data_IF_007008786914
#
_entry.id   IF_007008786914
#
_cell.length_a   1.000
_cell.length_b   1.000
_cell.length_c   1.000
_cell.angle_alpha   90.00
_cell.angle_beta   90.00
_cell.angle_gamma   90.00
#
_symmetry.space_group_name_H-M   'P 1'
#
loop_
_entity.id
_entity.type
_entity.pdbx_description
1 polymer ?
#
# COMPACT_ATOMS: atom_id res chain seq x y z
N UNK A 1 -1.67 -20.56 -28.39
CA UNK A 1 -0.92 -21.26 -27.25
C UNK A 1 0.15 -20.27 -26.98
N UNK A 2 0.17 -19.89 -25.83
CA UNK A 2 1.10 -19.26 -24.73
C UNK A 2 2.08 -20.45 -23.77
N UNK A 3 3.32 -20.02 -24.02
CA UNK A 3 4.30 -21.33 -23.24
C UNK A 3 4.90 -20.39 -22.04
N UNK A 4 4.52 -19.84 -20.79
CA UNK A 4 5.24 -18.97 -19.91
C UNK A 4 6.40 -19.91 -19.35
N UNK A 5 7.65 -19.29 -19.22
CA UNK A 5 8.48 -19.58 -18.60
C UNK A 5 8.89 -19.28 -17.18
N UNK A 6 8.02 -18.33 -17.02
CA UNK A 6 8.82 -17.79 -15.68
C UNK A 6 7.15 -17.67 -14.86
N UNK A 7 7.14 -17.93 -13.68
CA UNK A 7 5.78 -17.33 -12.75
C UNK A 7 6.21 -16.06 -12.04
N UNK A 8 4.78 -15.07 -12.47
CA UNK A 8 4.48 -14.16 -11.66
C UNK A 8 5.59 -13.42 -10.06
N UNK A 9 5.76 -12.57 -10.36
CA UNK A 9 7.19 -12.22 -9.31
C UNK A 9 8.34 -12.90 -9.51
N UNK A 10 8.42 -13.85 -10.28
CA UNK A 10 10.01 -14.77 -10.34
C UNK A 10 11.10 -13.31 -10.74
N UNK A 11 12.29 -13.46 -10.85
CA UNK A 11 13.16 -12.38 -10.98
C UNK A 11 13.74 -12.99 -12.63
N UNK A 12 14.00 -11.96 -13.58
CA UNK A 12 14.29 -12.12 -14.91
C UNK A 12 15.53 -11.65 -15.51
N UNK A 13 16.54 -12.20 -15.90
CA UNK A 13 17.28 -11.74 -16.40
C UNK A 13 17.70 -10.93 -17.75
N UNK A 14 18.17 -10.09 -18.15
CA UNK A 14 18.57 -9.22 -19.70
C UNK A 14 18.80 -10.23 -20.51
N UNK A 15 17.93 -10.41 -21.77
CA UNK A 15 18.07 -11.62 -22.60
C UNK A 15 17.15 -13.16 -22.43
N UNK A 16 16.80 -13.31 -21.39
CA UNK A 16 15.45 -14.29 -21.55
C UNK A 16 14.44 -14.30 -21.91
N UNK A 17 13.56 -15.16 -22.37
CA UNK A 17 12.89 -15.60 -22.91
C UNK A 17 11.36 -15.06 -21.73
N UNK A 18 10.69 -14.90 -21.72
CA UNK A 18 9.48 -14.58 -20.53
C UNK A 18 8.26 -15.65 -20.78
N UNK A 19 7.92 -15.44 -22.98
CA UNK A 19 7.18 -16.12 -22.77
C UNK A 19 7.17 -16.45 -24.76
N UNK A 20 6.39 -17.71 -24.66
CA UNK A 20 6.60 -17.70 -26.18
C UNK A 20 4.91 -18.44 -26.70
N UNK A 21 4.72 -17.11 -27.51
CA UNK A 21 3.21 -16.99 -28.09
C UNK A 21 3.12 -18.11 -29.36
N UNK A 22 2.04 -18.68 -29.74
CA UNK A 22 1.98 -19.10 -30.94
C UNK A 22 0.24 -18.82 -31.91
N UNK A 23 -0.04 -18.12 -32.51
CA UNK A 23 -1.11 -17.80 -32.50
C UNK A 23 -1.60 -17.29 -34.13
N UNK A 24 -2.59 -17.21 -34.71
CA UNK A 24 -2.54 -16.31 -36.36
C UNK A 24 -1.80 -15.18 -36.27
N UNK A 25 -1.57 -14.90 -37.29
CA UNK A 25 -0.85 -13.38 -37.60
C UNK A 25 -1.53 -12.14 -37.19
N UNK A 26 -2.74 -12.14 -37.73
CA UNK A 26 -3.84 -11.06 -37.27
C UNK A 26 -3.98 -11.07 -35.86
N UNK A 27 -4.11 -11.77 -35.16
CA UNK A 27 -4.64 -11.84 -33.80
C UNK A 27 -2.98 -11.43 -32.68
N UNK A 28 -2.12 -11.55 -33.30
CA UNK A 28 -0.79 -11.69 -32.39
C UNK A 28 -0.70 -9.99 -32.52
N UNK A 29 -0.67 -9.32 -34.37
CA UNK A 29 -0.55 -8.05 -34.69
C UNK A 29 -1.31 -6.85 -34.00
N UNK A 30 -2.81 -7.34 -33.18
CA UNK A 30 -4.12 -6.70 -32.70
C UNK A 30 -3.46 -6.99 -31.47
N UNK A 31 -2.94 -7.85 -30.79
CA UNK A 31 -2.64 -8.26 -29.03
C UNK A 31 -1.43 -7.81 -28.95
N UNK A 32 -0.38 -7.80 -29.17
CA UNK A 32 0.90 -7.79 -29.57
C UNK A 32 1.22 -6.48 -28.21
N UNK A 33 1.23 -4.94 -29.03
CA UNK A 33 1.00 -3.92 -28.19
C UNK A 33 0.33 -3.44 -26.55
N UNK A 34 -0.37 -3.75 -27.21
CA UNK A 34 -1.48 -3.85 -25.61
C UNK A 34 -0.63 -4.72 -24.47
N UNK A 35 -0.34 -5.90 -25.18
CA UNK A 35 0.05 -7.03 -23.93
C UNK A 35 1.53 -6.41 -23.22
N UNK A 36 2.45 -6.14 -24.45
CA UNK A 36 3.42 -5.87 -24.22
C UNK A 36 3.46 -4.63 -23.03
N UNK A 37 2.78 -3.72 -23.43
CA UNK A 37 2.22 -2.48 -22.43
C UNK A 37 2.07 -2.62 -21.08
N UNK A 38 0.71 -3.59 -20.30
CA UNK A 38 0.83 -4.14 -19.77
C UNK A 38 1.79 -4.65 -19.15
N UNK A 39 2.51 -5.67 -19.63
CA UNK A 39 3.56 -6.44 -19.06
C UNK A 39 4.55 -6.03 -19.14
N UNK A 40 5.07 -4.88 -19.15
CA UNK A 40 6.12 -3.64 -19.12
C UNK A 40 5.78 -2.88 -17.72
N UNK A 41 4.09 -2.56 -17.78
CA UNK A 41 4.23 -1.30 -16.75
C UNK A 41 3.78 -2.07 -15.43
N UNK A 42 3.61 -3.31 -15.36
CA UNK A 42 3.28 -4.14 -14.02
C UNK A 42 4.88 -4.46 -13.70
N UNK A 43 5.65 -4.86 -14.16
CA UNK A 43 6.81 -5.49 -13.77
C UNK A 43 7.74 -4.33 -13.88
N UNK A 44 7.51 -3.16 -13.87
CA UNK A 44 8.41 -1.95 -13.43
C UNK A 44 7.64 -1.94 -11.92
N UNK A 45 6.52 -1.82 -11.50
CA UNK A 45 5.75 -1.95 -10.74
C UNK A 45 6.42 -2.56 -9.81
N UNK A 46 6.39 -3.99 -9.90
CA UNK A 46 6.72 -5.25 -8.87
C UNK A 46 8.20 -5.00 -9.07
N UNK A 47 9.21 -5.03 -9.62
CA UNK A 47 10.27 -4.67 -9.67
C UNK A 47 10.82 -3.29 -8.64
N UNK A 48 10.23 -2.04 -8.74
CA UNK A 48 10.14 -1.30 -7.80
C UNK A 48 9.92 -2.15 -6.41
N UNK A 49 8.74 -2.21 -6.56
CA UNK A 49 8.31 -2.76 -5.15
C UNK A 49 9.36 -3.86 -4.65
N UNK A 50 9.80 -4.69 -5.22
CA UNK A 50 10.57 -5.52 -4.86
C UNK A 50 11.80 -4.98 -3.95
N UNK A 51 12.44 -4.07 -4.84
CA UNK A 51 13.56 -3.42 -4.03
C UNK A 51 13.15 -2.51 -3.00
N UNK A 52 12.17 -1.88 -2.76
CA UNK A 52 11.69 -1.32 -1.11
C UNK A 52 11.44 -2.55 -0.77
N UNK A 53 10.71 -3.39 -0.75
CA UNK A 53 11.07 -4.00 -0.34
C UNK A 53 11.78 -5.25 0.91
N UNK A 54 13.21 -5.38 -0.17
CA UNK A 54 14.61 -5.63 -0.08
C UNK A 54 15.48 -4.73 1.32
N UNK A 55 14.71 -3.21 1.05
CA UNK A 55 15.62 -2.56 1.42
C UNK A 55 14.65 -2.01 2.88
N UNK A 56 13.77 -2.46 2.97
CA UNK A 56 13.34 -1.97 4.07
C UNK A 56 12.93 -3.10 5.05
N UNK A 57 13.44 -4.00 4.54
CA UNK A 57 13.32 -5.86 5.50
C UNK A 57 14.23 -5.47 6.73
N UNK A 58 13.37 -5.63 8.26
CA UNK A 58 12.25 -6.36 7.89
C UNK A 58 10.86 -5.88 8.24
N UNK A 59 10.83 -4.90 7.92
CA UNK A 59 9.28 -3.69 7.71
C UNK A 59 8.43 -4.04 6.67
N UNK A 60 7.22 -4.14 6.35
CA UNK A 60 6.61 -4.44 5.86
C UNK A 60 5.96 -3.19 4.71
N UNK A 61 6.48 -3.67 3.35
CA UNK A 61 6.33 -2.24 2.65
C UNK A 61 4.37 -2.34 2.27
N UNK A 62 3.50 -1.29 2.19
CA UNK A 62 2.42 -1.52 1.83
C UNK A 62 2.13 -0.29 0.67
N UNK A 63 1.23 -0.36 -0.33
CA UNK A 63 0.58 0.18 -1.71
C UNK A 63 0.13 1.03 -1.16
N UNK A 64 -0.91 1.62 -1.59
CA UNK A 64 -1.70 2.90 -1.53
C UNK A 64 -3.24 2.55 -2.30
N UNK A 65 -4.38 3.73 -2.16
CA UNK A 65 -5.17 3.59 -3.18
C UNK A 65 -4.77 4.90 -4.10
N UNK A 66 -3.61 5.60 -4.49
CA UNK A 66 -3.46 6.57 -5.55
C UNK A 66 -3.06 5.73 -6.38
N UNK A 67 -3.76 4.95 -7.21
CA UNK A 67 -3.66 4.02 -8.76
C UNK A 67 -3.89 4.74 -9.60
N UNK A 68 -3.11 4.39 -10.83
CA UNK A 68 -3.74 4.35 -12.08
C UNK A 68 -5.60 4.29 -12.35
N UNK A 69 -6.19 5.29 -12.78
CA UNK A 69 -7.83 4.85 -12.98
C UNK A 69 -8.15 3.53 -13.62
N UNK A 70 -8.81 2.67 -12.99
CA UNK A 70 -9.38 1.92 -14.08
C UNK A 70 -8.76 0.65 -13.38
N UNK A 71 -7.46 0.65 -13.18
CA UNK A 71 -5.82 -0.34 -13.36
C UNK A 71 -5.48 -0.72 -11.89
N UNK A 72 -6.24 -0.71 -10.54
CA UNK A 72 -6.12 -0.43 -9.32
C UNK A 72 -6.14 -2.09 -9.23
N UNK A 73 -6.45 -3.13 -10.00
CA UNK A 73 -6.65 -4.81 -9.55
C UNK A 73 -5.08 -4.89 -10.00
N UNK A 74 -4.70 -4.48 -11.23
CA UNK A 74 -3.57 -4.91 -11.81
C UNK A 74 -2.12 -3.99 -10.96
N UNK A 75 -2.26 -3.46 -10.62
CA UNK A 75 -0.95 -2.73 -9.56
C UNK A 75 -0.90 -3.16 -8.62
N UNK A 76 -2.24 -3.12 -7.86
CA UNK A 76 -1.85 -3.82 -6.76
C UNK A 76 -1.66 -5.58 -6.57
N UNK A 77 -1.59 -5.79 -7.76
CA UNK A 77 -1.48 -7.61 -8.01
C UNK A 77 0.30 -7.61 -8.24
N UNK A 78 0.33 -6.04 -9.39
CA UNK A 78 2.16 -6.38 -9.74
C UNK A 78 2.62 -5.85 -8.11
N UNK A 79 2.31 -4.84 -7.01
CA UNK A 79 2.81 -4.99 -5.96
C UNK A 79 2.92 -6.31 -4.42
N UNK A 80 1.66 -6.85 -4.87
CA UNK A 80 1.99 -8.38 -4.50
C UNK A 80 3.29 -9.20 -4.83
N UNK A 81 3.34 -9.50 -6.12
CA UNK A 81 3.99 -9.95 -6.82
C UNK A 81 5.87 -9.50 -6.42
N UNK A 82 5.93 -8.25 -6.23
CA UNK A 82 7.46 -7.68 -5.73
C UNK A 82 7.32 -7.72 -4.58
N UNK A 83 6.11 -8.67 -3.23
CA UNK A 83 6.86 -8.96 -2.15
C UNK A 83 6.29 -8.02 -1.05
N UNK A 84 5.22 -6.87 -1.38
CA UNK A 84 4.67 -5.84 -0.33
C UNK A 84 3.57 -6.52 0.25
N UNK A 85 2.60 -5.74 0.62
CA UNK A 85 1.41 -6.38 1.36
C UNK A 85 0.23 -5.34 0.23
N UNK A 86 -0.85 -5.26 0.35
CA UNK A 86 -2.41 -4.80 -0.06
C UNK A 86 -2.63 -4.04 1.14
N UNK A 87 -2.43 -2.69 1.34
CA UNK A 87 -3.34 -1.77 1.87
C UNK A 87 -5.13 -1.73 1.20
N UNK A 88 -6.00 -1.34 2.39
CA UNK A 88 -7.35 -1.11 1.68
C UNK A 88 -7.77 -1.58 0.35
N UNK A 89 -8.27 -1.81 -0.36
CA UNK A 89 -8.64 -1.96 -1.73
C UNK A 89 -9.38 -0.84 -2.09
N UNK A 90 -10.27 -0.23 -0.72
CA UNK A 90 -11.57 0.51 -1.35
C UNK A 90 -11.41 1.13 0.13
N UNK A 91 -12.84 1.86 0.50
CA UNK A 91 -13.57 2.50 1.43
C UNK A 91 -14.74 1.55 2.29
N UNK A 92 -14.79 -0.15 1.89
CA UNK A 92 -15.42 -0.55 2.37
C UNK A 92 -14.28 -1.82 3.16
N UNK A 93 -13.45 -1.91 2.80
CA UNK A 93 -12.57 -2.85 3.57
C UNK A 93 -11.74 -2.52 4.73
N UNK A 94 -11.58 -1.34 4.61
CA UNK A 94 -10.69 -0.65 6.07
C UNK A 94 -10.93 0.62 6.27
N UNK A 95 -11.70 1.18 7.47
CA UNK A 95 -11.45 2.48 7.77
C UNK A 95 -10.16 3.16 8.13
N UNK A 96 -9.55 4.31 7.62
CA UNK A 96 -8.69 5.20 7.69
C UNK A 96 -9.39 6.60 7.71
N UNK A 97 -9.28 6.89 8.80
CA UNK A 97 -9.32 8.84 9.56
C UNK A 97 -8.53 9.22 9.53
N UNK A 98 -8.40 10.34 8.37
CA UNK A 98 -8.10 11.20 8.01
C UNK A 98 -8.24 12.43 8.59
N UNK A 99 -6.66 13.62 8.14
CA UNK A 99 -7.00 14.59 8.78
C UNK A 99 -8.14 15.63 8.34
N UNK A 100 -8.97 15.98 7.30
CA UNK A 100 -10.21 16.23 6.43
C UNK A 100 -11.62 15.45 7.97
N UNK A 101 -11.23 14.41 7.53
CA UNK A 101 -12.36 13.57 8.87
C UNK A 101 -12.10 14.01 10.45
N UNK A 102 -11.24 14.16 10.81
CA UNK A 102 -10.91 14.46 12.21
C UNK A 102 -11.08 16.02 12.17
N UNK A 103 -10.93 16.85 11.61
CA UNK A 103 -11.43 18.29 11.13
C UNK A 103 -12.92 18.38 11.52
N UNK A 104 -13.81 17.79 10.43
CA UNK A 104 -15.07 17.55 10.49
C UNK A 104 -15.98 16.91 11.43
N UNK A 105 -15.22 15.62 12.31
CA UNK A 105 -15.69 15.41 13.49
C UNK A 105 -15.40 16.36 14.56
N UNK A 106 -14.80 17.14 14.24
CA UNK A 106 -14.15 17.86 15.62
C UNK A 106 -13.71 17.85 16.53
N UNK A 107 -12.20 16.74 15.86
CA UNK A 107 -11.29 16.08 16.85
C UNK A 107 -11.29 14.20 16.36
N UNK A 108 -10.12 13.76 16.88
CA UNK A 108 -9.82 12.47 16.99
C UNK A 108 -10.94 11.64 17.62
N UNK A 109 -11.28 11.77 19.00
CA UNK A 109 -12.01 11.33 20.28
C UNK A 109 -13.27 10.89 19.27
N UNK A 110 -13.69 12.22 18.73
CA UNK A 110 -15.12 12.39 18.07
C UNK A 110 -15.65 11.41 16.92
N UNK A 111 -14.26 11.87 16.01
CA UNK A 111 -14.18 10.94 14.57
C UNK A 111 -14.61 9.15 14.63
N UNK A 112 -13.21 8.78 15.96
CA UNK A 112 -13.27 7.32 16.10
C UNK A 112 -14.50 7.01 16.68
N UNK A 113 -15.20 7.68 17.52
CA UNK A 113 -16.64 6.94 18.34
C UNK A 113 -17.54 7.23 17.27
N UNK A 114 -17.41 7.92 16.45
CA UNK A 114 -18.60 8.09 14.81
C UNK A 114 -18.33 6.78 14.59
N UNK A 115 -17.16 6.47 14.20
CA UNK A 115 -16.63 5.24 13.08
C UNK A 115 -17.20 3.91 14.08
N UNK A 116 -16.68 4.18 15.30
CA UNK A 116 -17.42 2.79 16.65
C UNK A 116 -18.81 2.55 16.33
N UNK A 117 -19.60 3.54 16.21
CA UNK A 117 -21.00 3.60 16.47
C UNK A 117 -21.51 2.89 15.15
N UNK A 118 -20.93 3.54 13.91
CA UNK A 118 -21.23 2.98 12.07
C UNK A 118 -20.69 1.58 11.80
N UNK A 119 -19.97 1.12 12.59
CA UNK A 119 -19.03 0.34 11.70
C UNK A 119 -18.86 -1.12 12.32
N UNK A 120 -18.79 -2.13 12.11
CA UNK A 120 -18.70 -3.58 12.62
C UNK A 120 -17.53 -3.37 13.82
N UNK A 121 -17.75 -3.96 14.55
CA UNK A 121 -16.49 -4.13 15.81
C UNK A 121 -15.11 -4.79 15.16
N UNK A 122 -15.46 -5.77 14.11
CA UNK A 122 -14.41 -6.04 13.63
C UNK A 122 -13.34 -5.68 12.91
N UNK A 123 -14.01 -4.12 12.33
CA UNK A 123 -13.49 -3.71 11.38
C UNK A 123 -11.92 -2.29 11.97
N UNK A 124 -10.93 -2.91 11.79
CA UNK A 124 -9.64 -2.38 11.98
C UNK A 124 -10.24 -0.68 12.26
N UNK A 125 -9.51 0.13 12.34
CA UNK A 125 -9.52 2.12 12.46
C UNK A 125 -8.36 2.25 12.99
N UNK A 126 -7.85 2.77 11.53
CA UNK A 126 -6.41 3.77 11.37
C UNK A 126 -6.91 4.92 11.56
N UNK A 127 -5.89 5.76 12.39
CA UNK A 127 -5.71 7.17 12.07
C UNK A 127 -4.60 7.84 11.68
N UNK A 128 -4.71 8.52 10.78
CA UNK A 128 -3.31 9.06 10.49
C UNK A 128 -3.42 10.70 11.08
N UNK A 129 -2.07 10.74 11.82
CA UNK A 129 -1.40 11.50 12.75
C UNK A 129 -0.75 12.06 12.23
N UNK A 130 -0.31 13.59 12.46
CA UNK A 130 0.62 14.43 12.29
C UNK A 130 1.63 15.25 13.31
N UNK A 131 1.06 15.17 14.67
CA UNK A 131 1.73 15.66 16.09
C UNK A 131 2.08 14.58 16.88
N UNK A 132 2.66 14.37 17.97
CA UNK A 132 2.67 13.47 19.17
C UNK A 132 1.67 13.51 19.69
N UNK A 133 0.73 14.64 19.88
CA UNK A 133 -0.67 15.13 20.97
C UNK A 133 -1.48 14.25 20.09
N UNK A 134 -1.48 14.01 18.56
CA UNK A 134 -2.30 13.18 17.97
C UNK A 134 -2.47 11.55 18.21
N UNK A 135 -1.30 11.40 17.93
CA UNK A 135 -0.82 10.19 18.55
C UNK A 135 -1.24 9.84 19.90
N UNK A 136 -1.04 10.45 21.24
CA UNK A 136 -1.33 10.49 22.42
C UNK A 136 -3.22 10.42 22.07
N UNK A 137 -3.76 10.75 21.30
CA UNK A 137 -5.67 11.26 21.45
C UNK A 137 -5.77 10.17 20.61
N UNK A 138 -5.20 9.52 19.51
CA UNK A 138 -5.46 8.04 18.70
C UNK A 138 -5.32 7.29 19.94
N UNK A 139 -4.21 6.60 20.58
CA UNK A 139 -3.73 5.98 21.76
C UNK A 139 -5.07 5.69 22.42
N UNK A 140 -5.54 6.73 23.45
CA UNK A 140 -6.40 7.07 24.37
C UNK A 140 -7.91 6.57 23.71
N UNK A 141 -7.87 6.58 22.28
CA UNK A 141 -9.60 6.28 21.84
C UNK A 141 -9.07 4.65 20.86
N UNK A 142 -8.08 3.95 21.75
CA UNK A 142 -8.21 2.50 21.38
C UNK A 142 -7.92 2.60 19.45
N UNK A 143 -7.51 3.39 18.58
CA UNK A 143 -7.20 3.11 17.49
C UNK A 143 -6.10 1.67 17.20
N UNK A 144 -6.46 1.30 16.03
CA UNK A 144 -5.92 -0.24 16.02
C UNK A 144 -4.50 0.13 15.14
N UNK A 145 -4.84 1.39 14.34
CA UNK A 145 -3.09 1.41 13.55
C UNK A 145 -3.41 3.08 13.80
N UNK A 146 -1.96 3.45 13.67
CA UNK A 146 -1.61 4.85 13.91
C UNK A 146 -1.11 5.29 12.80
N UNK A 147 -1.35 5.80 12.17
CA UNK A 147 -0.01 5.72 10.70
C UNK A 147 0.36 7.67 10.81
N UNK A 148 1.26 7.52 10.88
CA UNK A 148 2.40 8.90 11.53
C UNK A 148 2.60 9.24 10.17
N UNK A 149 2.46 10.50 9.39
CA UNK A 149 2.02 11.17 8.28
C UNK A 149 2.58 12.14 8.15
N UNK A 150 4.01 12.13 7.32
CA UNK A 150 5.15 13.43 7.26
C UNK A 150 5.57 13.59 8.27
N UNK A 151 5.93 12.77 9.19
CA UNK A 151 7.24 13.37 10.38
C UNK A 151 8.19 13.56 10.41
N UNK A 152 8.77 14.19 11.19
CA UNK A 152 10.97 13.73 10.49
C UNK A 152 10.95 12.62 11.87
N UNK A 153 11.89 11.91 11.28
CA UNK A 153 12.09 10.92 12.14
C UNK A 153 12.76 10.75 13.59
N UNK A 154 13.00 12.07 13.98
CA UNK A 154 13.18 12.34 15.79
C UNK A 154 11.61 12.15 16.15
N UNK A 155 10.72 13.16 15.57
CA UNK A 155 9.34 12.35 15.64
C UNK A 155 8.78 11.14 16.14
N UNK A 156 8.95 10.45 14.65
CA UNK A 156 8.56 8.80 14.23
C UNK A 156 9.21 8.51 15.51
N UNK A 157 10.17 8.62 15.94
CA UNK A 157 11.12 7.46 17.25
C UNK A 157 10.58 7.71 18.59
N UNK A 158 9.96 8.94 18.76
CA UNK A 158 9.47 9.73 20.16
C UNK A 158 7.96 8.72 19.48
N UNK A 159 6.96 8.89 18.77
CA UNK A 159 5.82 7.99 18.37
C UNK A 159 5.88 7.06 18.62
N UNK A 160 6.74 6.34 18.03
CA UNK A 160 6.91 4.79 18.37
C UNK A 160 6.91 4.57 19.47
N UNK A 161 7.78 5.18 20.56
CA UNK A 161 8.39 4.96 22.00
C UNK A 161 7.00 5.23 22.52
N UNK A 162 6.37 5.75 22.33
CA UNK A 162 5.07 6.16 23.04
C UNK A 162 3.87 5.29 22.44
N UNK A 163 3.82 4.80 21.37
CA UNK A 163 2.95 3.46 21.12
C UNK A 163 3.22 2.63 21.75
N UNK A 164 4.59 1.36 21.74
CA UNK A 164 4.72 1.16 22.64
C UNK A 164 4.23 -0.42 22.20
N UNK A 165 3.63 -0.73 21.18
CA UNK A 165 3.27 -1.81 20.82
C UNK A 165 1.78 -2.12 21.38
N UNK A 166 0.82 -0.90 21.60
CA UNK A 166 -0.36 -0.76 22.09
C UNK A 166 -1.18 -0.60 20.81
N UNK A 167 -0.68 0.49 19.54
CA UNK A 167 -1.34 -0.05 18.00
C UNK A 167 -0.22 -0.47 17.54
N UNK A 168 -0.47 -0.61 16.13
CA UNK A 168 0.50 -0.97 14.99
C UNK A 168 0.78 0.54 14.50
N UNK A 169 1.85 0.51 13.96
CA UNK A 169 2.65 1.59 13.53
C UNK A 169 2.39 1.62 11.88
N UNK A 170 1.89 2.28 10.93
CA UNK A 170 2.36 3.07 9.74
C UNK A 170 3.09 4.44 9.91
N UNK A 171 4.13 4.13 8.93
CA UNK A 171 4.90 5.66 8.13
C UNK A 171 4.30 5.83 6.84
N UNK A 172 3.82 6.66 6.74
CA UNK A 172 3.63 7.38 5.53
C UNK A 172 3.93 8.59 5.09
N UNK A 173 3.74 9.16 3.90
CA UNK A 173 4.16 11.12 3.44
C UNK A 173 6.02 10.70 3.59
N UNK A 174 6.71 11.22 2.17
CA UNK A 174 7.78 11.40 1.72
C UNK A 174 8.84 10.50 1.93
N UNK A 175 8.37 9.30 2.22
CA UNK A 175 9.39 7.97 2.36
C UNK A 175 9.76 7.88 0.69
N UNK A 176 11.42 8.20 0.82
CA UNK A 176 12.00 8.01 -0.04
C UNK A 176 12.95 6.84 -0.09
N UNK A 177 13.87 6.51 -1.56
CA UNK A 177 14.41 5.03 -1.45
C UNK A 177 15.96 5.59 -0.80
N UNK A 178 16.33 6.76 -0.05
CA UNK A 178 17.18 7.20 0.79
C UNK A 178 16.59 7.57 2.17
N UNK A 179 15.85 7.74 2.10
CA UNK A 179 15.13 7.55 3.97
C UNK A 179 14.58 6.40 4.46
#
# INVERSE_FOLDING_TARGET
FSYEKFKDGEEIIAGETIVDVECGVIQLLEGERSALNILQWLSGISTLTHNYVKKAAPVKVLDTRKTTPGLRVFEKYAVACGGAINHRFGLYDQVLIKDNHIETAGGISNAVSLVRENVPEDKKIEVEVQSIEEVKEALENHADIIMLDNMSLDMMHQCINMIDGKAKTEISGGVTFER
#
